data_IF_541215107401
#
_entry.id   IF_541215107401
#
_cell.length_a   1.000
_cell.length_b   1.000
_cell.length_c   1.000
_cell.angle_alpha   90.00
_cell.angle_beta   90.00
_cell.angle_gamma   90.00
#
_symmetry.space_group_name_H-M   'P 1'
#
loop_
_entity.id
_entity.type
_entity.pdbx_description
1 polymer ?
#
# COMPACT_ATOMS: atom_id res chain seq x y z
N UNK A 1 16.23 -18.39 17.39
CA UNK A 1 15.29 -18.03 16.76
C UNK A 1 14.78 -16.73 15.98
N UNK A 2 14.22 -16.87 14.93
CA UNK A 2 13.88 -15.63 13.92
C UNK A 2 13.09 -14.58 14.75
N UNK A 3 14.10 -13.30 14.74
CA UNK A 3 13.43 -12.27 15.38
C UNK A 3 12.20 -11.70 14.51
N UNK A 4 11.12 -12.07 14.28
CA UNK A 4 10.62 -10.95 12.74
C UNK A 4 9.05 -10.76 13.58
N UNK A 5 9.12 -9.19 13.49
CA UNK A 5 7.92 -8.59 13.17
C UNK A 5 6.63 -9.09 12.36
N UNK A 6 5.46 -9.53 13.12
CA UNK A 6 4.35 -9.34 11.84
C UNK A 6 3.46 -7.95 11.44
N UNK A 7 4.01 -7.42 10.96
CA UNK A 7 3.58 -6.44 9.99
C UNK A 7 3.24 -6.87 8.65
N UNK A 8 2.16 -5.62 8.66
CA UNK A 8 1.47 -5.53 6.81
C UNK A 8 2.62 -5.20 5.61
N UNK A 9 3.16 -4.69 6.16
CA UNK A 9 4.67 -3.98 5.28
C UNK A 9 5.35 -5.06 4.64
N UNK A 10 5.40 -6.48 5.39
CA UNK A 10 6.02 -7.73 4.89
C UNK A 10 5.07 -8.96 3.90
N UNK A 11 3.69 -8.37 4.49
CA UNK A 11 2.57 -8.70 3.01
C UNK A 11 2.61 -8.57 1.84
N UNK A 12 2.83 -7.03 1.51
CA UNK A 12 3.19 -6.55 0.43
C UNK A 12 4.50 -6.70 -0.20
N UNK A 13 5.87 -6.65 1.10
CA UNK A 13 6.87 -6.57 0.20
C UNK A 13 7.30 -8.43 -0.73
N UNK A 14 6.41 -9.02 0.19
CA UNK A 14 6.38 -10.53 -0.09
C UNK A 14 5.82 -10.88 -1.63
N UNK A 15 4.62 -10.35 -1.65
CA UNK A 15 3.48 -10.36 -2.87
C UNK A 15 4.38 -9.50 -4.23
N UNK A 16 5.21 -8.46 -3.64
CA UNK A 16 5.21 -7.71 -5.25
C UNK A 16 6.85 -8.96 -5.16
N UNK A 17 7.69 -9.26 -4.27
CA UNK A 17 8.99 -9.99 -4.74
C UNK A 17 8.64 -11.14 -5.28
N UNK A 18 7.26 -11.99 -5.13
CA UNK A 18 6.89 -12.97 -5.96
C UNK A 18 6.11 -12.75 -7.28
N UNK A 19 5.45 -12.00 -6.94
CA UNK A 19 4.56 -11.67 -8.23
C UNK A 19 4.49 -10.21 -8.67
N UNK A 20 5.91 -9.72 -9.06
CA UNK A 20 6.10 -8.05 -9.19
C UNK A 20 4.80 -8.07 -10.38
N UNK A 21 5.01 -8.63 -11.31
CA UNK A 21 4.44 -8.58 -12.92
C UNK A 21 2.97 -9.05 -12.92
N UNK A 22 2.42 -9.72 -11.98
CA UNK A 22 0.80 -10.18 -11.57
C UNK A 22 0.20 -8.83 -11.79
N UNK A 23 -0.82 -8.84 -12.55
CA UNK A 23 -2.09 -7.39 -12.68
C UNK A 23 -2.81 -7.32 -11.61
N UNK A 24 -3.36 -5.82 -11.19
CA UNK A 24 -4.36 -5.66 -10.42
C UNK A 24 -5.28 -4.57 -11.28
N UNK A 25 -6.36 -5.57 -11.93
CA UNK A 25 -7.49 -4.70 -12.34
C UNK A 25 -8.46 -4.14 -11.54
N UNK A 26 -8.83 -3.03 -11.96
CA UNK A 26 -9.66 -2.24 -11.55
C UNK A 26 -10.94 -1.70 -12.49
N UNK A 27 -11.79 -2.44 -12.85
CA UNK A 27 -12.83 -2.44 -13.96
C UNK A 27 -12.25 -2.28 -15.16
N UNK A 28 -12.22 -1.65 -16.30
CA UNK A 28 -11.90 -1.27 -17.51
C UNK A 28 -11.05 0.04 -17.21
N UNK A 29 -10.68 0.47 -16.44
CA UNK A 29 -10.59 1.67 -16.33
C UNK A 29 -8.80 1.87 -16.03
N UNK A 30 -8.79 1.17 -15.26
CA UNK A 30 -6.72 1.02 -14.57
C UNK A 30 -7.05 -0.73 -14.38
N UNK A 31 -5.16 -0.86 -15.08
CA UNK A 31 -4.31 -2.29 -15.14
C UNK A 31 -3.07 -1.63 -14.99
N UNK A 32 -2.47 -1.97 -14.19
CA UNK A 32 -1.30 -2.05 -13.41
C UNK A 32 -0.75 -3.12 -12.46
N UNK A 33 0.46 -3.64 -12.54
CA UNK A 33 1.24 -4.64 -11.65
C UNK A 33 1.57 -4.49 -10.44
N UNK A 34 1.73 -5.44 -9.37
CA UNK A 34 1.83 -5.53 -8.09
C UNK A 34 3.50 -4.34 -8.18
N UNK A 35 4.19 -4.61 -9.28
CA UNK A 35 5.58 -3.34 -9.10
C UNK A 35 4.93 -1.94 -9.05
N UNK A 36 3.92 -1.76 -9.66
CA UNK A 36 3.42 -0.42 -10.06
C UNK A 36 2.99 -0.15 -8.80
N UNK A 37 2.24 -0.79 -8.05
CA UNK A 37 1.21 -0.97 -7.03
C UNK A 37 2.30 -0.14 -5.83
N UNK A 38 3.54 -0.94 -5.89
CA UNK A 38 4.57 -0.66 -4.64
C UNK A 38 4.61 0.73 -4.92
N UNK A 39 5.29 1.61 -5.87
CA UNK A 39 5.60 2.47 -6.39
C UNK A 39 4.49 4.00 -5.49
N UNK A 40 3.58 3.38 -5.69
CA UNK A 40 2.33 4.29 -5.42
C UNK A 40 2.05 4.08 -3.98
N UNK A 41 2.39 3.07 -3.71
CA UNK A 41 2.15 3.27 -2.00
C UNK A 41 3.04 3.84 -1.06
N UNK A 42 4.52 3.53 -1.70
CA UNK A 42 5.38 5.08 -1.39
C UNK A 42 5.02 5.89 -1.70
N UNK A 43 4.40 6.76 -2.64
CA UNK A 43 4.27 8.39 -3.31
C UNK A 43 3.17 8.20 -2.43
N UNK A 44 2.18 7.78 -2.25
CA UNK A 44 0.95 8.12 -1.21
C UNK A 44 1.60 8.38 0.63
N UNK A 45 2.62 7.36 0.63
CA UNK A 45 3.06 7.47 2.01
C UNK A 45 3.96 8.98 2.26
N UNK A 46 4.72 9.27 1.81
CA UNK A 46 5.44 10.38 1.63
C UNK A 46 4.31 11.75 1.33
N UNK A 47 3.32 11.21 0.83
CA UNK A 47 2.73 12.88 0.32
C UNK A 47 1.94 13.18 1.95
N UNK A 48 1.13 12.10 2.29
CA UNK A 48 0.49 11.72 3.83
C UNK A 48 1.80 12.43 4.59
N UNK A 49 2.78 11.96 4.74
CA UNK A 49 3.77 12.80 5.70
C UNK A 49 4.08 13.95 5.53
N UNK A 50 4.23 14.13 4.34
CA UNK A 50 3.77 15.76 3.63
C UNK A 50 2.74 16.92 4.44
N UNK A 51 1.94 16.17 3.91
CA UNK A 51 0.43 16.66 5.16
C UNK A 51 0.62 16.62 6.69
N UNK A 52 2.03 16.06 7.34
CA UNK A 52 2.27 15.97 8.38
C UNK A 52 1.26 15.03 9.14
N UNK A 53 0.39 13.76 8.35
CA UNK A 53 0.61 13.02 9.14
C UNK A 53 1.50 12.05 10.05
N UNK A 54 1.75 11.50 11.46
CA UNK A 54 2.64 11.00 12.57
C UNK A 54 1.85 9.86 12.37
N UNK A 55 3.13 8.91 13.30
CA UNK A 55 2.86 7.83 14.14
C UNK A 55 1.43 7.76 14.67
N UNK A 56 0.51 6.87 14.93
CA UNK A 56 -0.73 6.90 15.97
C UNK A 56 -1.53 7.99 15.11
N UNK A 57 -1.82 8.62 14.13
CA UNK A 57 -2.56 9.32 13.79
C UNK A 57 -3.68 8.28 13.13
N UNK A 58 -4.75 8.66 13.02
CA UNK A 58 -5.84 7.78 12.66
C UNK A 58 -6.48 8.84 11.24
N UNK A 59 -6.57 7.72 9.90
CA UNK A 59 -6.56 8.25 8.81
C UNK A 59 -8.02 7.48 8.53
N UNK A 60 -8.58 8.63 7.69
CA UNK A 60 -10.31 7.56 7.45
C UNK A 60 -10.31 7.77 6.12
N UNK A 61 -10.33 6.25 5.32
CA UNK A 61 -10.57 6.37 3.72
C UNK A 61 -12.16 5.77 3.89
N UNK A 62 -12.96 6.95 2.76
CA UNK A 62 -14.03 6.02 2.40
C UNK A 62 -13.95 5.81 0.96
N UNK A 63 -13.78 5.14 0.55
CA UNK A 63 -13.88 4.71 -0.81
C UNK A 63 -14.34 3.08 -0.76
N UNK A 64 -14.79 2.79 -2.28
CA UNK A 64 -14.98 1.37 -2.71
C UNK A 64 -13.87 0.34 -2.41
N UNK A 65 -14.18 -0.85 -2.97
CA UNK A 65 -13.17 -1.86 -3.40
C UNK A 65 -12.50 -1.07 -5.09
N UNK A 66 -11.24 -0.61 -4.70
CA UNK A 66 -10.73 0.17 -5.65
C UNK A 66 -9.11 0.28 -5.55
N UNK A 67 -8.75 0.32 -6.58
CA UNK A 67 -7.39 0.28 -6.50
C UNK A 67 -6.63 1.30 -5.71
N UNK A 68 -7.17 2.51 -5.31
CA UNK A 68 -6.66 3.83 -4.22
C UNK A 68 -7.22 2.77 -2.79
N UNK A 69 -8.59 2.25 -2.60
CA UNK A 69 -8.51 1.80 -0.80
C UNK A 69 -7.08 0.25 -0.59
N UNK A 70 -6.96 0.46 -1.56
CA UNK A 70 -6.06 -1.15 -1.47
C UNK A 70 -4.62 -0.45 -1.68
N UNK A 71 -3.82 1.15 -2.62
CA UNK A 71 -2.66 1.52 -2.22
C UNK A 71 -2.85 2.54 -0.66
N UNK A 72 -4.17 2.84 -0.23
CA UNK A 72 -4.15 3.21 1.25
C UNK A 72 -4.21 2.30 1.86
N UNK A 73 -4.53 0.97 1.80
CA UNK A 73 -4.82 -0.53 3.03
C UNK A 73 -2.88 -0.29 3.46
N UNK A 74 -2.37 -0.18 2.61
CA UNK A 74 -0.88 -0.48 2.95
C UNK A 74 -0.22 0.69 3.06
N UNK A 75 -0.33 1.73 2.95
CA UNK A 75 0.02 3.43 2.87
C UNK A 75 0.21 4.08 4.16
N UNK A 76 -1.00 3.85 5.10
CA UNK A 76 -1.47 4.63 5.70
C UNK A 76 -0.87 3.51 7.01
N UNK A 77 -1.05 2.58 6.80
CA UNK A 77 -0.40 1.31 8.56
C UNK A 77 1.28 1.44 8.51
N UNK A 78 1.73 1.70 7.14
CA UNK A 78 3.21 1.45 7.16
C UNK A 78 3.97 2.80 7.61
N UNK A 79 3.43 3.78 7.29
CA UNK A 79 3.69 5.08 8.13
C UNK A 79 4.10 4.75 9.43
N UNK A 80 3.67 3.96 10.51
CA UNK A 80 3.46 3.74 11.40
C UNK A 80 2.42 4.04 12.68
#
# INVERSE_FOLDING_TARGET
>A
MYDFQLIIKHILEYGVRWASQQEIVYRDLVRYTYRDMYERVHRLANALKDLGIKKGDKVAVLDWDSHRYLECYFAIPMMG
#
